data_IF_668951559715
#
_entry.id   IF_668951559715
#
_cell.length_a   1.000
_cell.length_b   1.000
_cell.length_c   1.000
_cell.angle_alpha   90.00
_cell.angle_beta   90.00
_cell.angle_gamma   90.00
#
_symmetry.space_group_name_H-M   'P 1'
#
loop_
_entity.id
_entity.type
_entity.pdbx_description
1 polymer ?
#
# COMPACT_ATOMS: atom_id res chain seq x y z
N UNK A 1 17.73 -2.36 14.76
CA UNK A 1 16.40 -3.32 14.87
C UNK A 1 15.32 -3.41 14.42
N UNK A 2 15.12 -3.94 13.14
CA UNK A 2 15.55 -5.31 12.90
C UNK A 2 14.40 -6.03 11.99
N UNK A 3 14.21 -5.22 10.84
CA UNK A 3 12.85 -5.51 9.85
C UNK A 3 13.17 -7.06 9.02
N UNK A 4 12.80 -7.99 9.15
CA UNK A 4 12.30 -9.37 8.63
C UNK A 4 11.31 -8.85 7.42
N UNK A 5 11.88 -9.09 6.29
CA UNK A 5 11.19 -9.20 5.04
C UNK A 5 10.94 -10.80 4.81
N UNK A 6 9.73 -11.36 5.03
CA UNK A 6 9.47 -12.44 4.34
C UNK A 6 9.38 -12.88 2.48
N UNK A 7 10.81 -12.73 2.16
CA UNK A 7 10.50 -12.78 0.98
C UNK A 7 9.90 -14.15 -0.10
N UNK A 8 8.92 -14.13 0.03
CA UNK A 8 8.37 -15.31 -0.47
C UNK A 8 8.59 -15.23 -1.78
N UNK A 9 9.34 -15.97 -2.79
CA UNK A 9 9.76 -16.22 -4.50
C UNK A 9 8.96 -16.64 -5.47
N UNK A 10 8.26 -16.38 -5.78
CA UNK A 10 7.39 -17.56 -7.21
C UNK A 10 8.13 -16.85 -8.43
N UNK A 11 9.02 -18.19 -9.53
CA UNK A 11 9.82 -18.05 -9.96
C UNK A 11 9.68 -17.00 -11.31
N UNK A 12 8.55 -16.33 -11.41
CA UNK A 12 8.59 -15.53 -12.89
C UNK A 12 8.36 -14.05 -12.63
N UNK A 13 7.84 -14.15 -11.32
CA UNK A 13 7.17 -12.54 -10.70
C UNK A 13 7.56 -11.98 -9.22
N UNK A 14 8.56 -11.62 -8.84
CA UNK A 14 8.53 -11.59 -7.36
C UNK A 14 7.23 -10.34 -6.96
N UNK A 15 6.57 -10.81 -5.67
CA UNK A 15 5.69 -10.44 -4.76
C UNK A 15 6.52 -10.18 -3.72
N UNK A 16 6.29 -8.74 -3.27
CA UNK A 16 6.82 -8.21 -2.03
C UNK A 16 5.96 -8.46 -0.77
N UNK A 17 5.79 -8.96 -0.07
CA UNK A 17 4.81 -9.09 1.17
C UNK A 17 5.68 -8.37 2.45
N UNK A 18 5.31 -7.38 3.07
CA UNK A 18 5.91 -6.63 4.19
C UNK A 18 4.31 -6.72 5.38
N UNK A 19 5.10 -7.23 6.31
CA UNK A 19 3.49 -7.19 7.18
C UNK A 19 4.83 -6.56 8.62
N UNK A 20 4.34 -6.05 9.62
CA UNK A 20 4.72 -6.11 10.79
C UNK A 20 5.19 -7.19 12.04
N UNK A 21 6.27 -7.38 12.78
CA UNK A 21 6.05 -8.12 13.31
C UNK A 21 5.52 -7.77 14.45
N UNK A 22 4.77 -9.50 15.36
CA UNK A 22 3.62 -9.16 16.65
C UNK A 22 4.02 -8.09 17.39
N UNK A 23 3.60 -7.09 17.78
CA UNK A 23 3.61 -6.17 18.72
C UNK A 23 3.06 -4.57 18.43
N UNK A 24 4.05 -3.76 19.26
CA UNK A 24 2.92 -2.37 18.81
C UNK A 24 2.50 -2.10 17.85
N UNK A 25 1.72 -1.68 16.86
CA UNK A 25 1.53 -1.12 15.60
C UNK A 25 2.48 -0.80 15.55
N UNK A 26 3.06 -1.26 14.08
CA UNK A 26 4.34 -0.74 13.90
C UNK A 26 3.67 0.39 12.49
N UNK A 27 4.17 1.19 12.94
CA UNK A 27 3.75 3.08 12.34
C UNK A 27 4.51 2.91 10.48
N UNK A 28 3.93 2.76 9.60
CA UNK A 28 4.63 2.81 8.17
C UNK A 28 4.36 4.40 7.93
N UNK A 29 5.48 5.32 7.79
CA UNK A 29 5.63 6.30 7.52
C UNK A 29 5.09 6.94 6.14
N UNK A 30 4.08 7.89 5.79
CA UNK A 30 3.82 8.13 4.82
C UNK A 30 4.57 8.54 3.13
N UNK A 31 5.98 9.70 4.12
CA UNK A 31 7.16 9.34 2.92
C UNK A 31 7.86 7.97 2.45
N UNK A 32 7.99 7.70 3.41
CA UNK A 32 8.57 6.29 3.52
C UNK A 32 8.03 5.20 2.28
N UNK A 33 6.84 5.07 2.70
CA UNK A 33 5.84 4.44 1.55
C UNK A 33 6.43 5.16 0.59
N UNK A 34 6.01 6.38 -0.21
CA UNK A 34 6.29 6.67 -1.41
C UNK A 34 7.21 6.81 -2.02
N UNK A 35 8.65 7.18 -0.83
CA UNK A 35 9.64 6.49 -1.24
C UNK A 35 10.50 4.93 -1.79
N UNK A 36 9.49 3.77 -1.13
CA UNK A 36 9.70 3.04 -1.31
C UNK A 36 8.88 2.78 -2.60
N UNK A 37 7.46 2.55 -2.83
CA UNK A 37 7.09 2.49 -3.69
C UNK A 37 7.28 3.16 -5.10
N UNK A 38 8.32 4.73 -5.55
CA UNK A 38 8.33 5.20 -6.38
C UNK A 38 10.03 5.52 -6.94
N UNK A 39 10.36 4.91 -6.00
CA UNK A 39 11.85 4.98 -6.05
C UNK A 39 12.85 3.78 -6.16
N UNK A 40 12.77 3.44 -4.78
CA UNK A 40 13.28 2.06 -4.29
C UNK A 40 13.22 0.78 -4.95
N UNK A 41 11.37 0.24 -5.31
CA UNK A 41 11.45 -0.90 -5.85
C UNK A 41 11.97 -0.68 -7.53
N UNK A 42 11.54 0.46 -7.92
CA UNK A 42 11.61 1.00 -9.36
C UNK A 42 13.59 0.38 -9.62
N UNK A 43 14.01 1.37 -8.24
CA UNK A 43 15.87 1.15 -8.81
C UNK A 43 16.40 -0.64 -8.46
N UNK A 44 15.53 -1.38 -8.12
CA UNK A 44 15.96 -3.03 -7.51
C UNK A 44 16.28 -3.35 -8.95
N UNK A 45 15.80 -2.80 -10.05
CA UNK A 45 15.80 -3.95 -11.21
C UNK A 45 15.80 -5.39 -11.11
N UNK A 46 14.44 -5.59 -10.33
CA UNK A 46 13.76 -7.16 -9.87
C UNK A 46 12.36 -7.28 -10.63
N UNK A 47 12.14 -7.99 -11.24
CA UNK A 47 10.95 -8.02 -12.09
C UNK A 47 9.84 -8.05 -10.89
N UNK A 48 9.04 -7.23 -10.25
CA UNK A 48 8.39 -7.04 -9.09
C UNK A 48 7.06 -6.49 -9.53
N UNK A 49 6.22 -7.39 -9.89
CA UNK A 49 4.85 -6.99 -10.38
C UNK A 49 3.64 -5.94 -9.02
N UNK A 50 3.98 -6.73 -7.62
CA UNK A 50 3.09 -6.50 -6.30
C UNK A 50 3.75 -6.12 -5.13
N UNK A 51 3.31 -5.45 -4.56
CA UNK A 51 3.80 -5.06 -3.47
C UNK A 51 2.42 -5.14 -2.22
N UNK A 52 2.45 -5.80 -1.48
CA UNK A 52 1.97 -6.04 -0.60
C UNK A 52 2.17 -5.96 1.08
N UNK A 53 1.20 -5.09 1.43
CA UNK A 53 1.46 -4.55 2.97
C UNK A 53 -0.06 -4.91 3.65
N UNK A 54 0.80 -5.52 5.12
CA UNK A 54 -0.48 -6.07 6.04
C UNK A 54 -0.33 -5.56 7.04
N UNK A 55 -1.47 -5.01 7.63
CA UNK A 55 -1.44 -4.37 9.00
C UNK A 55 -0.83 -3.58 9.61
N UNK A 56 -0.80 -2.66 8.48
CA UNK A 56 0.37 -1.18 8.72
C UNK A 56 -0.87 -0.05 9.53
N UNK A 57 -0.57 0.29 10.52
CA UNK A 57 -0.78 1.50 10.70
C UNK A 57 0.28 2.67 9.88
N UNK A 58 -0.45 3.40 8.80
CA UNK A 58 -0.11 4.23 8.17
C UNK A 58 -0.06 5.77 8.33
N UNK A 59 0.65 6.32 8.79
CA UNK A 59 1.25 7.46 9.48
C UNK A 59 1.37 8.78 8.58
N UNK A 60 0.88 9.61 8.65
CA UNK A 60 0.96 10.96 7.79
C UNK A 60 0.66 10.64 6.53
N UNK A 61 -0.03 11.88 5.70
CA UNK A 61 -0.78 11.67 4.41
C UNK A 61 0.09 10.25 3.97
N UNK A 62 0.21 9.67 2.60
CA UNK A 62 0.46 8.83 1.74
C UNK A 62 0.15 9.89 0.59
N UNK A 63 1.30 10.50 0.55
CA UNK A 63 1.13 10.82 -0.43
C UNK A 63 2.27 10.52 -1.91
N UNK A 64 0.94 9.92 -2.78
CA UNK A 64 1.56 9.34 -4.01
C UNK A 64 1.06 10.05 -5.41
N UNK A 65 1.14 11.41 -4.98
CA UNK A 65 0.70 12.63 -6.21
C UNK A 65 1.61 12.05 -7.29
N UNK A 66 1.35 12.47 -8.67
CA UNK A 66 2.09 12.31 -9.84
C UNK A 66 3.19 11.28 -9.81
N UNK A 67 2.91 10.40 -8.60
CA UNK A 67 4.10 9.03 -8.77
C UNK A 67 3.33 7.81 -10.34
N UNK A 68 4.81 7.45 -10.60
CA UNK A 68 4.40 6.37 -11.88
C UNK A 68 4.96 4.91 -10.76
N UNK A 69 3.62 4.44 -10.52
CA UNK A 69 3.78 2.65 -10.09
C UNK A 69 3.58 1.84 -11.15
N UNK A 70 4.60 1.66 -11.36
CA UNK A 70 4.76 0.04 -12.26
C UNK A 70 4.67 -0.82 -11.65
N UNK A 71 4.22 -1.16 -10.26
CA UNK A 71 3.83 -2.23 -9.49
C UNK A 71 2.50 -2.65 -9.55
N UNK A 72 1.71 -3.22 -8.94
CA UNK A 72 0.67 -3.65 -8.44
C UNK A 72 0.53 -3.33 -6.45
N UNK A 73 -0.18 -2.01 -6.43
CA UNK A 73 -0.05 -1.75 -4.50
C UNK A 73 -1.80 -2.94 -3.76
N UNK A 74 -0.93 -3.53 -2.55
CA UNK A 74 -2.02 -4.04 -2.16
C UNK A 74 -1.74 -3.54 -0.74
N UNK A 75 -2.97 -2.66 0.28
CA UNK A 75 -3.03 -2.46 1.29
C UNK A 75 -4.14 -3.74 1.87
N UNK A 76 -3.42 -4.30 3.04
CA UNK A 76 -4.58 -5.26 3.45
C UNK A 76 -4.66 -5.26 5.48
N UNK A 77 -6.01 -4.77 6.02
CA UNK A 77 -5.62 -4.66 7.07
C UNK A 77 -5.10 -3.24 7.36
N UNK A 78 -4.90 -2.61 6.53
CA UNK A 78 -4.02 -1.29 7.15
C UNK A 78 -5.34 -0.27 7.46
N UNK A 79 -4.92 0.50 8.61
CA UNK A 79 -5.44 1.77 8.87
C UNK A 79 -4.24 3.08 8.47
N UNK A 80 -4.79 4.01 7.74
CA UNK A 80 -4.65 5.39 7.33
C UNK A 80 -5.28 6.18 8.41
N UNK A 81 -3.88 7.06 8.93
CA UNK A 81 -4.48 8.09 9.56
C UNK A 81 -4.80 9.00 8.78
N UNK A 82 -4.62 9.50 7.81
CA UNK A 82 -4.73 10.55 6.85
C UNK A 82 -5.21 10.48 5.34
N UNK A 83 -5.54 11.30 4.42
CA UNK A 83 -6.11 10.62 3.20
C UNK A 83 -4.99 9.88 2.21
N UNK A 84 -5.51 9.53 1.40
CA UNK A 84 -4.26 8.45 -0.17
C UNK A 84 -4.76 9.53 -1.03
N UNK A 85 -2.97 10.25 -1.10
CA UNK A 85 -3.20 10.97 -2.38
C UNK A 85 -3.03 10.03 -3.91
N UNK A 86 -3.54 10.48 -4.71
CA UNK A 86 -3.29 9.93 -5.94
C UNK A 86 -3.41 10.70 -6.96
N UNK A 87 -3.65 11.82 -6.70
CA UNK A 87 -3.46 12.95 -7.86
C UNK A 87 -2.38 12.79 -8.88
N UNK A 88 -3.16 12.91 -10.37
CA UNK A 88 -2.19 12.56 -11.16
C UNK A 88 -1.51 11.70 -11.05
N UNK A 89 -1.30 10.28 -10.28
CA UNK A 89 -0.83 8.94 -10.74
C UNK A 89 -1.02 8.67 -11.43
N UNK A 90 0.06 8.00 -11.80
CA UNK A 90 -0.26 7.04 -12.89
C UNK A 90 0.39 5.30 -12.18
N UNK A 91 -0.93 4.64 -12.15
CA UNK A 91 -0.74 3.61 -10.71
C UNK A 91 -1.13 2.39 -12.02
N UNK A 92 -0.80 0.81 -12.00
CA UNK A 92 -0.45 -0.44 -12.87
C UNK A 92 -1.80 -1.30 -11.79
N UNK A 93 -1.79 -1.57 -10.68
CA UNK A 93 -3.31 -1.06 -9.86
C UNK A 93 -2.88 -0.63 -8.53
N UNK A 94 -4.00 -0.85 -7.66
CA UNK A 94 -4.10 -0.57 -6.20
C UNK A 94 -5.34 -1.21 -5.81
N UNK A 95 -5.15 -1.46 -4.75
CA UNK A 95 -6.65 -2.41 -3.71
C UNK A 95 -6.08 -1.92 -2.73
N UNK A 96 -7.34 -1.65 -2.05
CA UNK A 96 -7.25 -1.57 -0.37
C UNK A 96 -8.42 -2.59 -0.14
N UNK A 97 -8.11 -3.54 0.98
CA UNK A 97 -8.78 -4.85 1.34
C UNK A 97 -8.96 -4.64 3.32
N UNK A 98 -9.92 -4.91 3.22
CA UNK A 98 -10.12 -4.64 4.98
C UNK A 98 -9.33 -3.74 5.60
N UNK A 99 -9.03 -2.19 4.77
CA UNK A 99 -8.73 -1.33 5.19
C UNK A 99 -9.51 -0.08 5.80
N UNK A 100 -9.01 0.40 6.64
CA UNK A 100 -9.68 1.97 7.37
C UNK A 100 -8.92 2.92 6.43
N UNK A 101 -9.35 4.04 4.95
CA UNK A 101 -9.28 4.71 4.47
C UNK A 101 -10.19 5.53 4.78
N UNK A 102 -9.57 7.15 5.65
CA UNK A 102 -10.75 7.88 5.84
C UNK A 102 -11.35 8.54 4.55
N UNK A 103 -10.19 8.83 2.96
CA UNK A 103 -10.72 9.24 2.10
C UNK A 103 -9.29 9.05 1.33
N UNK A 104 -9.60 8.71 -0.23
CA UNK A 104 -8.84 9.00 -1.31
C UNK A 104 -8.89 10.19 -2.37
N UNK A 105 -7.99 10.69 -2.83
CA UNK A 105 -8.07 11.85 -3.73
C UNK A 105 -7.31 11.32 -4.79
N UNK A 106 -7.97 11.15 -6.13
CA UNK A 106 -7.80 10.55 -7.38
C UNK A 106 -7.75 11.67 -8.14
N UNK A 107 -7.87 12.72 -8.27
CA UNK A 107 -8.32 13.78 -9.80
C UNK A 107 -6.81 13.55 -10.56
N UNK A 108 -7.23 13.37 -11.51
CA UNK A 108 -6.62 12.77 -12.92
C UNK A 108 -5.67 11.45 -12.46
N UNK A 109 -6.09 10.82 -11.76
CA UNK A 109 -5.51 9.30 -11.63
C UNK A 109 -5.29 8.14 -13.18
N UNK A 110 -4.92 7.80 -13.23
CA UNK A 110 -4.75 7.37 -14.42
C UNK A 110 -4.25 5.78 -13.91
N UNK A 111 -5.26 4.57 -14.21
CA UNK A 111 -5.17 3.40 -13.36
C UNK A 111 -4.66 2.28 -14.80
N UNK A 112 -3.99 1.85 -15.24
CA UNK A 112 -3.41 0.92 -16.31
C UNK A 112 -4.31 -0.62 -15.85
N UNK A 113 -4.60 -0.92 -15.21
CA UNK A 113 -4.74 -2.16 -14.28
C UNK A 113 -6.56 -1.70 -13.64
N UNK A 114 -6.48 -2.56 -12.42
CA UNK A 114 -7.26 -2.91 -11.35
C UNK A 114 -7.57 -1.42 -10.12
N UNK A 115 -8.06 -1.18 -9.85
CA UNK A 115 -8.67 -0.29 -8.64
C UNK A 115 -9.69 -1.37 -7.74
N UNK A 116 -9.25 -2.06 -6.40
CA UNK A 116 -10.24 -2.58 -5.77
C UNK A 116 -10.21 -1.76 -3.99
N UNK A 117 -11.47 -1.49 -4.17
CA UNK A 117 -11.84 -1.17 -2.74
C UNK A 117 -12.78 -2.22 -2.06
N UNK A 118 -12.29 -3.01 -0.96
CA UNK A 118 -13.35 -3.69 -0.34
C UNK A 118 -12.70 -3.12 1.27
N UNK A 119 -14.09 -2.13 1.72
CA UNK A 119 -14.19 -1.93 3.34
C UNK A 119 -14.66 -3.09 3.54
N UNK A 120 -14.39 -4.04 5.08
CA UNK A 120 -15.15 -5.02 5.86
C UNK A 120 -16.31 -4.55 5.91
N UNK A 121 -17.57 -4.87 5.41
CA UNK A 121 -18.89 -4.69 5.57
C UNK A 121 -18.93 -6.01 6.70
N UNK A 122 -19.32 -5.08 7.87
CA UNK A 122 -19.03 -6.11 9.00
C UNK A 122 -18.07 -6.12 9.69
N UNK A 123 -18.10 -5.46 10.63
CA UNK A 123 -17.10 -5.45 11.92
C UNK A 123 -18.54 -5.55 12.71
N UNK A 124 -19.08 -6.87 13.63
CA UNK A 124 -20.45 -6.61 14.31
C UNK A 124 -19.73 -6.29 15.80
N UNK A 125 -20.42 -4.71 15.72
CA UNK A 125 -19.38 -4.30 17.41
C UNK A 125 -19.07 -2.88 17.18
N UNK A 126 -19.49 -2.09 16.58
CA UNK A 126 -19.71 -0.60 17.11
C UNK A 126 -21.05 -0.29 16.76
N UNK A 127 -21.74 -0.53 17.91
CA UNK A 127 -22.61 0.49 18.58
C UNK A 127 -22.17 0.63 19.77
N UNK A 128 -21.62 1.93 20.10
CA UNK A 128 -21.77 2.83 21.37
C UNK A 128 -21.30 4.20 21.11
#
# INVERSE_FOLDING_TARGET
MGLITALRRTRESANIALAPTPGPLFGLRGPFLRWCLAKAIPDAKQPITQVRLERFLIGAQPDLSGCKLEVRVVFAGCRFTAPVDLTGAEIAGIAFVASDVPRILADRAMMKGSLLIRTDADVPGHLR
#
